data_IF_727545077589
#
_entry.id   IF_727545077589
#
_cell.length_a   1.000
_cell.length_b   1.000
_cell.length_c   1.000
_cell.angle_alpha   90.00
_cell.angle_beta   90.00
_cell.angle_gamma   90.00
#
_symmetry.space_group_name_H-M   'P 1'
#
loop_
_entity.id
_entity.type
_entity.pdbx_description
1 polymer ?
#
# COMPACT_ATOMS: atom_id res chain seq x y z
N UNK A 1 24.94 3.82 38.78
CA UNK A 1 25.09 4.17 37.04
C UNK A 1 26.61 2.68 36.82
N UNK A 2 26.63 3.06 35.69
CA UNK A 2 28.18 2.00 35.60
C UNK A 2 29.10 2.61 34.42
N UNK A 3 28.20 3.44 33.69
CA UNK A 3 29.27 4.33 32.77
C UNK A 3 28.33 5.87 33.14
N UNK A 4 29.13 6.55 33.64
CA UNK A 4 29.04 8.18 34.28
C UNK A 4 28.94 9.17 33.12
N UNK A 5 29.64 8.60 31.87
CA UNK A 5 29.82 9.81 30.64
C UNK A 5 28.88 9.12 29.38
N UNK A 6 27.94 8.33 29.72
CA UNK A 6 26.72 8.12 28.58
C UNK A 6 26.18 9.64 28.39
N UNK A 7 25.66 10.19 27.17
CA UNK A 7 25.07 11.08 26.81
C UNK A 7 23.81 11.16 27.57
N UNK A 8 23.21 9.83 27.79
CA UNK A 8 21.74 9.96 28.22
C UNK A 8 21.92 9.91 29.87
N UNK A 9 22.95 10.16 30.69
CA UNK A 9 23.02 9.79 32.04
C UNK A 9 22.16 10.86 32.74
N UNK A 10 22.37 12.21 32.60
CA UNK A 10 21.97 13.51 33.24
C UNK A 10 20.46 13.27 32.71
N UNK A 11 19.77 12.97 31.69
CA UNK A 11 18.29 12.52 31.48
C UNK A 11 17.81 11.23 32.68
N UNK A 12 18.49 10.31 33.15
CA UNK A 12 17.92 9.62 34.34
C UNK A 12 18.03 10.44 35.90
N UNK A 13 19.44 11.37 35.34
CA UNK A 13 19.68 11.45 37.25
C UNK A 13 18.70 12.96 37.49
N UNK A 14 17.86 13.54 36.24
CA UNK A 14 16.50 14.60 36.10
C UNK A 14 15.22 13.98 36.80
N UNK A 15 15.07 12.68 36.96
CA UNK A 15 14.25 12.05 37.41
C UNK A 15 14.50 10.69 38.04
N UNK A 16 15.74 10.90 38.79
CA UNK A 16 15.92 9.47 38.90
C UNK A 16 15.06 9.07 40.60
N UNK A 17 14.56 10.01 41.26
CA UNK A 17 13.40 9.57 42.20
C UNK A 17 12.06 9.20 41.50
N UNK A 18 12.08 8.94 40.49
CA UNK A 18 10.56 8.74 39.57
C UNK A 18 10.53 7.53 38.86
N UNK A 19 12.03 7.17 38.56
CA UNK A 19 12.68 5.96 37.86
C UNK A 19 11.32 4.71 38.23
N UNK A 20 10.64 4.04 37.55
CA UNK A 20 10.44 2.85 37.97
C UNK A 20 10.87 1.84 36.76
N UNK A 21 11.41 0.44 37.41
CA UNK A 21 12.03 -0.38 36.14
C UNK A 21 11.21 -1.75 36.89
N UNK A 22 10.07 -2.20 35.83
CA UNK A 22 9.30 -3.77 35.81
C UNK A 22 10.43 -4.60 35.40
N UNK A 23 11.09 -4.56 34.01
CA UNK A 23 11.96 -5.79 33.62
C UNK A 23 13.23 -4.89 33.49
N UNK A 24 14.34 -5.66 33.90
CA UNK A 24 15.91 -5.73 33.05
C UNK A 24 16.02 -6.54 32.02
N UNK A 25 16.92 -6.00 31.28
CA UNK A 25 17.84 -7.17 30.97
C UNK A 25 19.12 -8.43 30.86
N UNK A 26 18.54 -9.42 30.32
CA UNK A 26 19.19 -10.14 30.84
C UNK A 26 20.83 -10.68 30.05
N UNK A 27 21.75 -10.23 30.88
CA UNK A 27 23.19 -10.20 30.57
C UNK A 27 23.94 -11.52 29.88
N UNK A 28 22.60 -12.60 30.47
CA UNK A 28 23.17 -13.60 29.69
C UNK A 28 22.85 -14.27 28.76
N UNK A 29 22.01 -13.30 28.02
CA UNK A 29 21.27 -13.36 26.90
C UNK A 29 22.38 -13.77 25.32
N UNK A 30 22.35 -14.71 24.48
CA UNK A 30 23.40 -14.97 23.71
C UNK A 30 23.56 -13.90 22.78
N UNK A 31 24.72 -13.02 22.45
CA UNK A 31 25.31 -11.51 21.81
C UNK A 31 24.89 -10.64 22.73
N UNK A 32 24.63 -10.53 24.24
CA UNK A 32 24.67 -9.47 24.74
C UNK A 32 25.73 -8.83 24.99
N UNK A 33 26.52 -10.01 25.65
CA UNK A 33 28.15 -8.77 25.48
C UNK A 33 28.44 -8.79 24.62
N UNK A 34 28.50 -8.48 23.42
CA UNK A 34 28.91 -8.41 22.14
C UNK A 34 28.89 -6.98 21.77
N UNK A 35 27.07 -6.96 21.89
CA UNK A 35 26.20 -5.91 21.27
C UNK A 35 26.15 -4.96 22.20
N UNK A 36 25.78 -5.27 23.43
CA UNK A 36 25.20 -4.48 24.15
C UNK A 36 26.11 -3.88 25.24
N UNK A 37 25.86 -2.05 25.14
CA UNK A 37 26.84 -1.49 26.25
C UNK A 37 25.99 -1.33 27.00
N UNK A 38 25.91 -1.47 28.68
CA UNK A 38 24.99 -1.24 29.55
C UNK A 38 25.48 0.23 30.46
N UNK A 39 24.77 1.47 30.43
CA UNK A 39 25.40 2.40 31.20
C UNK A 39 24.55 2.58 32.51
N UNK A 40 23.32 2.35 32.37
CA UNK A 40 22.46 1.76 33.76
C UNK A 40 21.94 0.54 34.56
N UNK A 41 22.77 0.80 35.83
CA UNK A 41 22.08 -0.57 36.94
C UNK A 41 20.99 -0.12 37.97
N UNK A 42 20.12 -0.65 38.23
CA UNK A 42 19.37 -0.88 39.14
C UNK A 42 20.05 -0.89 40.37
N UNK A 43 19.74 -0.83 41.82
CA UNK A 43 19.93 -0.76 42.51
C UNK A 43 20.26 -2.41 42.95
N UNK A 44 19.75 -3.39 42.93
CA UNK A 44 19.94 -4.56 42.74
C UNK A 44 21.16 -5.28 41.46
N UNK A 45 21.42 -4.08 40.78
CA UNK A 45 22.93 -4.63 40.08
C UNK A 45 22.27 -5.05 38.74
N UNK A 46 21.29 -5.44 38.32
CA UNK A 46 20.40 -5.45 36.99
C UNK A 46 19.97 -4.53 35.90
N UNK A 47 20.87 -4.86 34.89
CA UNK A 47 20.93 -3.45 33.84
C UNK A 47 19.60 -3.06 33.37
N UNK A 48 19.15 -2.30 33.57
CA UNK A 48 18.33 -1.11 32.88
C UNK A 48 18.38 -0.21 32.14
N UNK A 49 19.38 0.12 31.84
CA UNK A 49 19.92 1.11 30.73
C UNK A 49 20.98 0.35 29.91
N UNK A 50 20.49 0.92 28.64
CA UNK A 50 21.59 -0.41 27.49
C UNK A 50 21.52 0.48 26.17
N UNK A 51 22.29 0.00 25.35
CA UNK A 51 22.47 0.62 24.15
C UNK A 51 23.18 -0.32 23.50
N UNK A 52 22.78 -0.23 22.31
CA UNK A 52 22.96 -1.38 21.04
C UNK A 52 22.73 -1.19 19.45
N UNK A 53 24.05 -0.81 18.83
CA UNK A 53 24.34 -0.45 17.96
C UNK A 53 23.64 -1.33 16.58
N UNK A 54 22.67 -0.96 15.84
CA UNK A 54 21.70 -1.00 14.80
C UNK A 54 22.45 -0.70 13.15
N UNK A 55 22.80 -1.30 12.42
CA UNK A 55 23.30 -0.46 10.87
C UNK A 55 23.78 0.51 10.92
N UNK A 56 23.17 1.53 10.31
CA UNK A 56 24.04 2.85 10.88
C UNK A 56 23.76 3.70 11.99
N UNK A 57 22.58 3.46 12.59
CA UNK A 57 22.19 3.76 14.09
C UNK A 57 22.51 3.23 15.60
N UNK A 58 21.95 3.78 16.46
CA UNK A 58 21.98 2.87 17.74
C UNK A 58 20.79 2.78 18.64
N UNK A 59 20.10 2.15 19.30
CA UNK A 59 18.83 1.81 19.98
C UNK A 59 19.45 1.94 21.61
N UNK A 60 18.91 3.12 22.29
CA UNK A 60 18.62 3.33 23.15
C UNK A 60 17.68 2.80 24.27
N UNK A 61 17.74 1.75 25.35
CA UNK A 61 16.71 1.62 26.22
C UNK A 61 16.80 2.39 27.47
N UNK A 62 15.51 2.57 27.35
CA UNK A 62 16.21 3.50 29.45
C UNK A 62 14.79 3.01 29.81
N UNK A 63 14.32 3.40 31.32
CA UNK A 63 13.98 2.70 32.24
C UNK A 63 12.36 4.67 32.22
N UNK A 64 11.53 4.42 32.22
CA UNK A 64 10.37 5.26 32.33
C UNK A 64 9.61 5.85 33.64
N UNK A 65 9.80 7.16 33.78
CA UNK A 65 9.00 7.66 34.91
C UNK A 65 8.10 7.61 35.24
N UNK A 66 7.56 7.06 36.33
CA UNK A 66 6.40 6.88 37.43
C UNK A 66 5.27 7.75 37.23
N UNK A 67 5.18 8.97 36.40
CA UNK A 67 3.91 9.46 35.82
C UNK A 67 4.23 10.32 34.71
N UNK A 68 4.50 9.73 33.11
CA UNK A 68 4.29 10.31 32.51
C UNK A 68 3.49 11.08 31.89
N UNK A 69 3.62 12.72 31.95
CA UNK A 69 2.56 13.46 32.01
C UNK A 69 1.80 14.86 32.68
N UNK A 70 2.57 14.59 34.21
CA UNK A 70 2.66 15.62 34.59
C UNK A 70 3.71 16.80 33.98
N UNK A 71 2.57 17.82 33.39
CA UNK A 71 3.45 19.30 32.85
C UNK A 71 4.67 20.00 33.14
N UNK A 72 4.53 19.26 34.74
CA UNK A 72 5.76 20.18 35.36
C UNK A 72 6.97 19.33 34.87
N UNK A 73 7.48 18.60 34.61
CA UNK A 73 8.57 17.65 34.00
C UNK A 73 8.57 17.43 32.47
N UNK A 74 7.51 17.70 31.59
CA UNK A 74 7.75 17.51 30.54
C UNK A 74 8.80 18.19 29.74
N UNK A 75 8.93 19.67 29.85
CA UNK A 75 9.29 20.44 29.39
C UNK A 75 11.00 20.02 29.56
N UNK A 76 11.51 19.99 30.79
CA UNK A 76 13.28 19.39 31.28
C UNK A 76 13.28 18.19 30.83
N UNK A 77 12.52 17.16 30.77
CA UNK A 77 12.56 16.03 30.45
C UNK A 77 12.56 16.14 28.70
N UNK A 78 12.25 17.17 28.21
CA UNK A 78 12.85 17.02 26.23
C UNK A 78 13.73 17.87 26.24
N UNK A 79 14.01 19.08 26.70
CA UNK A 79 15.29 19.31 27.07
C UNK A 79 16.82 18.73 27.07
N UNK A 80 16.65 17.61 28.17
CA UNK A 80 17.63 16.81 28.65
C UNK A 80 17.84 15.52 27.70
N UNK A 81 16.58 15.29 27.19
CA UNK A 81 16.79 14.06 25.80
C UNK A 81 17.16 15.14 24.76
N UNK A 82 17.08 15.99 24.15
CA UNK A 82 17.33 16.82 22.82
C UNK A 82 18.91 16.87 23.42
N UNK A 83 19.64 17.85 24.39
CA UNK A 83 21.08 17.74 24.68
C UNK A 83 21.29 16.33 24.72
N UNK A 84 20.97 15.28 25.10
CA UNK A 84 21.99 14.10 25.36
C UNK A 84 21.55 13.63 23.72
N UNK A 85 20.53 13.75 22.62
CA UNK A 85 20.54 13.17 21.95
C UNK A 85 21.68 14.13 20.57
N UNK A 86 21.64 15.35 20.93
CA UNK A 86 22.71 16.17 20.65
C UNK A 86 24.15 15.64 20.29
N UNK A 87 24.41 15.34 21.93
CA UNK A 87 25.96 14.88 21.94
C UNK A 87 25.95 13.43 21.66
N UNK A 88 25.31 12.83 21.81
CA UNK A 88 25.12 11.35 21.54
C UNK A 88 25.37 11.53 19.75
N UNK A 89 24.57 11.94 19.11
CA UNK A 89 25.14 12.07 17.52
C UNK A 89 26.05 12.87 16.97
N UNK A 90 26.85 13.44 17.95
CA UNK A 90 28.35 14.51 17.28
C UNK A 90 27.52 15.67 17.21
N UNK A 91 26.27 16.00 17.38
CA UNK A 91 26.06 17.84 16.69
C UNK A 91 26.41 18.45 17.40
N UNK A 92 27.18 19.30 16.99
CA UNK A 92 27.09 20.63 17.71
C UNK A 92 25.87 21.23 18.34
N UNK A 93 24.92 20.72 19.25
CA UNK A 93 23.96 21.20 19.53
C UNK A 93 23.54 22.26 19.89
N UNK A 94 22.18 22.75 19.90
CA UNK A 94 21.92 24.37 19.50
C UNK A 94 21.84 25.00 18.35
N UNK A 95 20.95 26.24 18.44
CA UNK A 95 21.21 27.06 17.27
C UNK A 95 22.89 27.77 17.07
N UNK A 96 23.48 27.44 16.07
CA UNK A 96 24.75 28.06 15.62
C UNK A 96 24.70 29.53 16.24
N UNK A 97 25.54 29.78 16.58
CA UNK A 97 25.79 31.59 16.39
C UNK A 97 25.60 32.20 15.19
N UNK A 98 25.32 33.57 15.09
CA UNK A 98 24.56 33.73 14.15
C UNK A 98 26.04 34.43 13.18
N UNK A 99 27.39 34.27 14.05
CA UNK A 99 28.43 35.39 13.40
C UNK A 99 29.12 33.80 12.93
N UNK A 100 28.45 32.60 12.94
CA UNK A 100 29.56 31.18 12.26
C UNK A 100 29.07 31.11 11.03
N UNK A 101 27.93 31.92 10.27
CA UNK A 101 27.92 32.10 9.02
C UNK A 101 28.46 32.94 8.52
N UNK A 102 29.05 33.75 8.95
CA UNK A 102 30.17 34.67 8.50
C UNK A 102 31.70 34.17 8.34
N UNK A 103 32.11 33.40 8.69
CA UNK A 103 33.39 32.64 9.13
C UNK A 103 33.22 31.85 7.64
N UNK A 104 34.23 32.48 6.74
CA UNK A 104 34.92 32.19 5.19
C UNK A 104 35.75 30.66 5.82
N UNK A 105 35.03 29.46 5.16
CA UNK A 105 35.89 28.38 5.03
C UNK A 105 36.52 28.14 3.71
N UNK A 106 37.88 28.30 3.26
CA UNK A 106 37.89 27.91 1.99
C UNK A 106 37.74 26.19 1.27
N UNK A 107 36.66 26.68 0.15
CA UNK A 107 35.69 25.08 -0.31
C UNK A 107 34.91 25.09 0.11
N UNK A 108 34.53 25.46 1.23
CA UNK A 108 32.82 25.35 1.72
C UNK A 108 32.13 25.08 1.05
N UNK A 109 31.62 26.11 0.51
CA UNK A 109 30.69 26.80 -0.35
C UNK A 109 30.39 25.92 -1.41
N UNK A 110 31.70 25.73 -2.26
CA UNK A 110 31.89 24.68 -3.45
C UNK A 110 31.17 23.41 -3.13
N UNK A 111 31.60 22.66 -1.79
CA UNK A 111 31.19 21.79 -1.49
C UNK A 111 29.94 20.94 -0.68
N UNK A 112 29.22 22.49 -0.21
CA UNK A 112 27.82 22.33 -0.13
C UNK A 112 27.15 22.63 -1.41
N UNK A 113 27.40 23.02 -2.43
CA UNK A 113 26.67 23.32 -3.43
C UNK A 113 26.88 22.16 -3.62
N UNK A 114 27.57 21.22 -4.13
CA UNK A 114 28.32 20.01 -4.92
C UNK A 114 27.12 18.62 -3.96
N UNK A 115 26.97 18.92 -2.54
CA UNK A 115 26.12 18.32 -1.47
C UNK A 115 24.10 18.40 -2.00
N UNK A 116 24.17 19.81 -2.23
CA UNK A 116 23.21 19.72 -2.28
C UNK A 116 22.44 19.44 -3.24
N UNK A 117 23.09 19.53 -4.69
CA UNK A 117 23.23 18.87 -6.22
C UNK A 117 22.87 17.73 -5.91
N UNK A 118 23.82 16.89 -5.42
CA UNK A 118 24.01 15.45 -5.52
C UNK A 118 23.10 15.13 -4.41
N UNK A 119 22.10 15.63 -3.92
CA UNK A 119 21.10 15.31 -2.41
C UNK A 119 19.84 15.21 -3.86
N UNK A 120 19.44 16.80 -4.61
CA UNK A 120 19.04 16.82 -5.13
C UNK A 120 18.51 15.90 -6.45
N UNK A 121 20.08 15.63 -6.89
CA UNK A 121 19.75 14.33 -7.77
C UNK A 121 19.68 13.07 -7.66
N UNK A 122 19.62 12.53 -6.37
CA UNK A 122 19.00 11.47 -5.48
C UNK A 122 17.72 11.28 -5.20
N UNK A 123 16.94 12.80 -4.86
CA UNK A 123 15.80 12.88 -4.87
C UNK A 123 14.96 12.40 -6.41
N UNK A 124 15.85 13.07 -7.41
CA UNK A 124 14.92 12.78 -8.84
C UNK A 124 15.21 11.34 -9.30
N UNK A 125 16.47 10.83 -8.77
CA UNK A 125 16.25 9.45 -9.33
C UNK A 125 15.71 8.57 -8.48
N UNK A 126 15.62 8.93 -7.16
CA UNK A 126 14.24 8.33 -6.53
C UNK A 126 13.12 8.11 -6.35
N UNK A 127 12.31 9.50 -6.87
CA UNK A 127 11.15 9.65 -7.76
C UNK A 127 11.14 8.58 -9.39
N UNK A 128 11.93 8.95 -9.87
CA UNK A 128 12.12 8.55 -11.36
C UNK A 128 11.81 6.99 -11.41
N UNK A 129 12.87 5.95 -10.14
CA UNK A 129 12.44 4.54 -9.67
C UNK A 129 11.42 4.26 -8.99
N UNK A 130 11.05 5.17 -8.25
CA UNK A 130 9.21 4.80 -7.58
C UNK A 130 8.57 5.14 -9.36
N UNK A 131 8.47 5.79 -10.13
CA UNK A 131 7.50 5.95 -10.88
C UNK A 131 7.55 4.45 -11.81
N UNK A 132 8.83 4.68 -12.30
CA UNK A 132 9.06 2.92 -13.01
C UNK A 132 8.74 2.01 -12.19
N UNK A 133 9.00 1.73 -11.03
CA UNK A 133 7.98 0.80 -10.41
C UNK A 133 6.48 0.87 -10.50
N UNK A 134 5.87 2.01 -9.98
CA UNK A 134 4.51 2.00 -10.08
C UNK A 134 4.13 1.91 -11.51
N UNK A 135 4.40 2.12 -13.05
CA UNK A 135 4.24 1.81 -14.23
C UNK A 135 4.69 0.09 -14.27
N UNK A 136 5.58 -0.67 -13.59
CA UNK A 136 5.90 -2.08 -13.44
C UNK A 136 4.64 -3.05 -13.29
N UNK A 137 4.05 -2.05 -11.72
CA UNK A 137 3.22 -2.82 -10.77
C UNK A 137 1.75 -3.17 -12.06
N UNK A 138 1.69 -1.69 -12.39
CA UNK A 138 0.21 -1.71 -13.72
C UNK A 138 0.16 -2.42 -14.49
N UNK A 139 1.60 -2.88 -15.21
CA UNK A 139 1.40 -3.42 -15.85
C UNK A 139 1.45 -5.07 -15.60
N UNK A 140 1.82 -5.22 -14.53
CA UNK A 140 1.84 -6.79 -13.47
C UNK A 140 0.03 -6.83 -13.23
N UNK A 141 -0.27 -6.15 -13.02
CA UNK A 141 -1.99 -5.94 -12.07
C UNK A 141 -2.66 -7.05 -13.34
N UNK A 142 -2.40 -6.18 -14.59
CA UNK A 142 -2.87 -6.47 -15.79
C UNK A 142 -2.95 -8.21 -16.09
N UNK A 143 -1.87 -9.00 -15.63
CA UNK A 143 -1.40 -9.67 -15.88
C UNK A 143 -2.44 -10.73 -14.87
N UNK A 144 -2.05 -10.11 -13.27
CA UNK A 144 -2.98 -10.64 -12.64
C UNK A 144 -4.85 -11.08 -12.42
N UNK A 145 -4.89 -10.06 -13.37
CA UNK A 145 -6.66 -10.38 -14.28
C UNK A 145 -7.21 -11.57 -14.57
N UNK A 146 -5.87 -12.53 -15.22
CA UNK A 146 -6.42 -13.43 -15.71
C UNK A 146 -6.01 -15.23 -14.89
N UNK A 147 -4.88 -14.66 -13.78
CA UNK A 147 -4.64 -15.81 -12.66
C UNK A 147 -4.84 -15.83 -11.45
N UNK A 148 -5.26 -14.74 -10.88
CA UNK A 148 -5.47 -14.20 -9.62
C UNK A 148 -7.36 -15.42 -9.22
N UNK A 149 -6.40 -16.48 -8.19
CA UNK A 149 -7.24 -17.08 -7.50
C UNK A 149 -8.63 -16.45 -6.24
N UNK A 150 -8.18 -15.43 -5.82
CA UNK A 150 -8.53 -14.82 -4.86
C UNK A 150 -9.57 -13.41 -4.95
N UNK A 151 -10.37 -13.50 -5.10
CA UNK A 151 -11.95 -12.26 -5.18
C UNK A 151 -11.04 -11.52 -4.68
N UNK A 152 -10.37 -11.00 -3.67
CA UNK A 152 -10.37 -9.37 -3.71
C UNK A 152 -8.66 -9.00 -4.40
N UNK A 153 -7.45 -9.88 -5.05
CA UNK A 153 -6.71 -9.67 -5.83
C UNK A 153 -7.39 -9.70 -7.14
N UNK A 154 -8.40 -10.56 -7.70
CA UNK A 154 -8.81 -10.25 -9.11
C UNK A 154 -9.83 -8.63 -9.02
N UNK A 155 -10.40 -8.33 -8.07
CA UNK A 155 -11.05 -7.22 -7.49
C UNK A 155 -9.91 -5.88 -8.01
N UNK A 156 -8.62 -6.21 -7.29
CA UNK A 156 -8.10 -5.00 -7.65
C UNK A 156 -6.87 -4.80 -9.30
N UNK A 157 -6.98 -6.28 -9.46
CA UNK A 157 -6.20 -6.02 -11.31
C UNK A 157 -7.69 -5.61 -11.98
N UNK A 158 -8.92 -6.25 -11.42
CA UNK A 158 -9.74 -5.44 -12.57
C UNK A 158 -10.04 -4.13 -12.32
N UNK A 159 -9.72 -3.31 -11.26
CA UNK A 159 -10.01 -2.20 -11.39
C UNK A 159 -8.95 -1.34 -12.21
N UNK A 160 -7.59 -2.38 -12.05
CA UNK A 160 -7.01 -1.16 -13.50
C UNK A 160 -6.55 -1.35 -14.65
N UNK A 161 -7.46 -2.54 -15.01
CA UNK A 161 -7.95 -2.70 -16.85
C UNK A 161 -9.17 -2.21 -16.64
N UNK A 162 -9.85 -1.60 -15.90
CA UNK A 162 -10.74 -0.88 -16.26
C UNK A 162 -10.51 0.21 -16.23
N UNK A 163 -9.90 1.25 -15.67
CA UNK A 163 -8.90 2.10 -16.12
C UNK A 163 -7.84 2.64 -17.26
N UNK A 164 -7.67 1.40 -17.45
CA UNK A 164 -6.52 0.90 -18.45
C UNK A 164 -7.75 1.37 -19.95
N UNK A 165 -9.02 0.96 -20.04
CA UNK A 165 -10.06 0.94 -20.98
C UNK A 165 -11.05 2.14 -20.79
N UNK A 166 -10.15 2.95 -19.99
CA UNK A 166 -10.76 4.46 -19.73
C UNK A 166 -12.07 4.75 -19.01
N UNK A 167 -12.26 3.53 -18.01
CA UNK A 167 -13.40 3.85 -17.09
C UNK A 167 -12.46 4.57 -15.74
N UNK A 168 -13.27 5.56 -15.09
CA UNK A 168 -12.80 5.96 -13.72
C UNK A 168 -13.21 4.99 -12.57
N UNK A 169 -12.42 4.56 -11.62
CA UNK A 169 -12.87 3.59 -10.76
C UNK A 169 -12.72 4.68 -9.36
N UNK A 170 -14.08 3.82 -9.21
CA UNK A 170 -14.75 5.02 -7.48
C UNK A 170 -15.28 3.82 -6.34
N UNK A 171 -15.67 4.18 -5.63
CA UNK A 171 -16.50 3.45 -4.06
C UNK A 171 -17.38 4.07 -3.84
N UNK A 172 -18.84 3.32 -3.40
CA UNK A 172 -19.75 4.08 -2.83
C UNK A 172 -19.39 4.72 -1.36
N UNK A 173 -20.03 5.21 -1.06
CA UNK A 173 -19.73 5.12 0.52
C UNK A 173 -19.99 4.33 1.50
N UNK A 174 -20.50 2.94 1.04
CA UNK A 174 -20.37 1.76 1.77
C UNK A 174 -19.04 1.16 1.56
N UNK A 175 -17.82 1.65 0.82
CA UNK A 175 -16.66 1.18 0.17
C UNK A 175 -16.43 -0.09 -1.00
N UNK A 176 -18.04 0.09 -1.79
CA UNK A 176 -18.17 -0.77 -2.71
C UNK A 176 -17.85 -0.32 -4.14
N UNK A 177 -16.85 -1.42 -4.80
CA UNK A 177 -16.52 -0.72 -6.08
C UNK A 177 -17.46 -0.53 -7.18
N UNK A 178 -17.13 0.54 -7.56
CA UNK A 178 -17.96 1.06 -9.33
C UNK A 178 -16.61 1.39 -10.18
N UNK A 179 -17.17 1.19 -11.00
CA UNK A 179 -16.66 1.85 -12.64
C UNK A 179 -17.80 2.61 -13.04
N UNK A 180 -16.97 4.04 -13.37
CA UNK A 180 -18.01 5.16 -13.42
C UNK A 180 -17.39 5.29 -15.06
N UNK A 181 -18.16 5.99 -16.23
CA UNK A 181 -18.23 6.62 -17.61
C UNK A 181 -19.20 7.80 -17.65
N UNK A 182 -18.63 9.14 -17.37
CA UNK A 182 -19.32 10.06 -17.42
C UNK A 182 -20.17 10.16 -16.22
N UNK A 183 -21.94 10.35 -16.29
CA UNK A 183 -22.75 9.85 -15.43
C UNK A 183 -23.28 8.22 -15.33
N UNK A 184 -22.37 7.56 -16.09
CA UNK A 184 -23.07 6.18 -15.67
C UNK A 184 -21.91 5.50 -14.73
N UNK A 185 -22.65 4.90 -13.44
CA UNK A 185 -22.44 3.93 -12.83
C UNK A 185 -22.80 2.58 -12.87
N UNK A 186 -21.52 1.77 -12.60
CA UNK A 186 -21.45 0.38 -13.06
C UNK A 186 -20.70 -0.27 -11.27
N UNK A 187 -22.04 -1.00 -10.74
CA UNK A 187 -21.53 -2.17 -9.52
C UNK A 187 -20.67 -2.99 -10.13
N UNK A 188 -19.34 -3.43 -9.44
CA UNK A 188 -18.52 -4.65 -9.65
C UNK A 188 -18.52 -5.50 -8.43
N UNK A 189 -18.46 -6.75 -9.10
CA UNK A 189 -18.13 -8.15 -8.33
C UNK A 189 -17.16 -8.83 -9.34
N UNK A 190 -16.21 -9.03 -8.56
CA UNK A 190 -15.08 -9.95 -9.24
C UNK A 190 -15.58 -11.21 -8.33
N UNK A 191 -15.41 -11.94 -9.42
CA UNK A 191 -15.52 -13.93 -8.75
C UNK A 191 -14.03 -14.82 -9.21
N UNK A 192 -13.26 -15.20 -8.59
CA UNK A 192 -12.33 -16.43 -8.96
C UNK A 192 -12.70 -17.71 -8.65
N UNK A 193 -12.39 -18.51 -9.03
CA UNK A 193 -12.86 -20.09 -9.11
C UNK A 193 -11.57 -20.84 -9.87
N UNK A 194 -11.08 -22.18 -8.84
CA UNK A 194 -10.53 -23.11 -9.77
C UNK A 194 -11.34 -23.56 -11.12
N UNK A 195 -12.38 -23.68 -11.02
CA UNK A 195 -13.43 -24.26 -11.49
C UNK A 195 -14.68 -23.16 -12.53
N UNK A 196 -15.56 -23.15 -13.11
CA UNK A 196 -16.64 -22.13 -13.85
C UNK A 196 -16.65 -21.07 -12.49
N UNK A 197 -17.46 -20.00 -12.61
CA UNK A 197 -17.42 -19.55 -11.43
C UNK A 197 -19.08 -19.05 -11.59
N UNK A 198 -19.69 -19.86 -10.41
CA UNK A 198 -21.09 -19.76 -10.34
C UNK A 198 -21.65 -18.86 -9.33
N UNK A 199 -23.24 -19.36 -8.60
CA UNK A 199 -23.51 -17.99 -8.23
C UNK A 199 -23.51 -17.58 -7.05
N UNK A 200 -22.44 -17.70 -6.70
CA UNK A 200 -21.78 -16.79 -5.63
C UNK A 200 -21.67 -15.60 -5.73
N UNK A 201 -21.00 -15.22 -7.17
CA UNK A 201 -20.87 -13.93 -7.39
C UNK A 201 -22.20 -13.20 -7.84
N UNK A 202 -23.36 -13.88 -8.04
CA UNK A 202 -24.54 -13.52 -8.33
C UNK A 202 -25.19 -12.85 -6.84
N UNK A 203 -25.02 -13.71 -5.82
CA UNK A 203 -25.46 -13.49 -5.00
C UNK A 203 -24.88 -11.78 -3.66
N UNK A 204 -23.85 -11.69 -3.98
CA UNK A 204 -22.94 -10.78 -3.96
C UNK A 204 -23.20 -9.33 -4.27
N UNK A 205 -23.35 -9.69 -5.83
CA UNK A 205 -24.49 -8.68 -6.55
C UNK A 205 -25.57 -8.09 -6.15
N UNK A 206 -26.14 -9.40 -6.25
CA UNK A 206 -27.67 -8.77 -6.03
C UNK A 206 -27.80 -8.01 -4.86
N UNK A 207 -27.10 -8.93 -3.38
CA UNK A 207 -26.94 -8.09 -2.43
C UNK A 207 -26.72 -6.43 -2.15
N UNK A 208 -26.01 -5.85 -3.30
CA UNK A 208 -25.36 -4.64 -3.32
C UNK A 208 -26.50 -3.54 -4.18
N UNK A 209 -26.99 -4.38 -5.42
CA UNK A 209 -28.01 -3.50 -5.92
C UNK A 209 -29.04 -3.63 -5.30
N UNK A 210 -29.36 -4.13 -4.29
CA UNK A 210 -31.00 -4.32 -4.19
C UNK A 210 -30.49 -3.10 -2.39
N UNK A 211 -29.48 -3.01 -2.13
CA UNK A 211 -29.02 -1.83 -1.04
C UNK A 211 -28.95 -0.53 -2.20
N UNK A 212 -28.34 -0.51 -3.22
CA UNK A 212 -29.20 1.04 -3.85
C UNK A 212 -29.75 1.15 -4.65
N UNK A 213 -31.01 0.39 -4.66
CA UNK A 213 -32.82 0.60 -5.11
C UNK A 213 -33.35 0.77 -3.56
N UNK A 214 -32.66 0.36 -2.65
CA UNK A 214 -33.35 0.93 -1.72
C UNK A 214 -33.12 2.31 -1.01
N UNK A 215 -31.80 2.74 -1.43
CA UNK A 215 -31.33 4.00 -1.21
C UNK A 215 -31.93 5.03 -2.06
N UNK A 216 -31.72 4.52 -3.20
CA UNK A 216 -31.90 5.88 -4.28
C UNK A 216 -32.80 5.72 -5.05
N UNK A 217 -33.58 4.78 -5.38
CA UNK A 217 -34.79 4.20 -6.01
C UNK A 217 -34.47 3.80 -7.22
N UNK A 218 -33.36 4.20 -7.71
CA UNK A 218 -32.97 3.65 -8.97
C UNK A 218 -32.40 2.41 -9.72
N UNK A 219 -32.66 1.98 -10.57
CA UNK A 219 -32.22 0.89 -11.23
C UNK A 219 -30.27 0.27 -11.68
N UNK A 220 -29.92 0.21 -10.80
CA UNK A 220 -28.33 0.31 -10.73
C UNK A 220 -27.77 -1.09 -11.81
N UNK A 221 -27.04 -0.09 -12.36
CA UNK A 221 -26.40 -1.39 -13.59
C UNK A 221 -25.21 -2.38 -12.54
N UNK A 222 -25.36 -3.67 -12.67
CA UNK A 222 -24.19 -4.24 -11.84
C UNK A 222 -23.26 -5.50 -13.20
N UNK A 223 -21.96 -5.88 -12.38
CA UNK A 223 -21.10 -5.95 -13.58
C UNK A 223 -20.55 -7.47 -12.75
N UNK A 224 -20.07 -8.54 -13.27
CA UNK A 224 -19.62 -9.47 -12.59
C UNK A 224 -18.30 -10.12 -13.49
N UNK A 225 -16.91 -10.02 -13.12
CA UNK A 225 -15.75 -10.16 -13.65
C UNK A 225 -15.88 -11.34 -13.36
N UNK A 226 -15.83 -12.57 -14.14
CA UNK A 226 -15.51 -14.02 -13.84
C UNK A 226 -14.04 -14.66 -14.63
N UNK A 227 -13.44 -15.29 -13.16
CA UNK A 227 -12.15 -15.89 -13.72
C UNK A 227 -12.42 -16.97 -13.43
N UNK A 228 -12.78 -17.91 -14.15
CA UNK A 228 -12.93 -19.21 -13.77
C UNK A 228 -12.23 -20.49 -14.61
N UNK A 229 -11.93 -21.58 -13.50
CA UNK A 229 -10.47 -21.91 -14.23
C UNK A 229 -9.30 -21.36 -14.25
N UNK A 230 -8.88 -20.80 -13.19
CA UNK A 230 -8.05 -19.49 -13.01
C UNK A 230 -6.26 -20.13 -12.76
N UNK A 231 -6.26 -21.34 -12.54
CA UNK A 231 -5.56 -22.52 -12.72
C UNK A 231 -4.90 -22.69 -14.59
N UNK A 232 -5.79 -22.85 -15.41
CA UNK A 232 -5.50 -23.59 -16.63
C UNK A 232 -4.98 -21.76 -17.17
N UNK A 233 -4.54 -22.07 -18.27
CA UNK A 233 -4.12 -20.93 -19.31
C UNK A 233 -5.57 -20.49 -20.25
N UNK A 234 -5.46 -19.34 -20.15
CA UNK A 234 -6.50 -18.32 -20.78
C UNK A 234 -7.10 -19.24 -21.97
N UNK A 235 -6.56 -19.84 -22.90
CA UNK A 235 -6.89 -20.29 -23.86
C UNK A 235 -6.98 -22.20 -24.02
N UNK A 236 -6.97 -22.42 -22.79
CA UNK A 236 -7.06 -23.85 -22.41
C UNK A 236 -8.78 -23.76 -21.71
N UNK A 237 -9.11 -23.24 -21.49
CA UNK A 237 -10.41 -22.62 -20.39
C UNK A 237 -11.48 -22.97 -21.38
N UNK A 238 -12.26 -24.10 -20.71
CA UNK A 238 -13.75 -24.31 -21.80
C UNK A 238 -14.72 -23.72 -20.90
N UNK A 239 -14.59 -23.45 -19.61
CA UNK A 239 -16.37 -23.04 -19.01
C UNK A 239 -15.70 -22.09 -17.95
N UNK A 240 -15.20 -20.65 -17.94
CA UNK A 240 -15.12 -19.76 -17.30
C UNK A 240 -16.07 -19.56 -16.50
N UNK A 241 -17.65 -19.66 -16.81
CA UNK A 241 -19.09 -18.62 -16.51
C UNK A 241 -19.80 -20.28 -16.04
N UNK A 242 -20.27 -20.80 -15.31
CA UNK A 242 -21.47 -21.58 -15.07
C UNK A 242 -22.82 -20.55 -15.38
N UNK A 243 -23.29 -22.30 -16.53
CA UNK A 243 -24.90 -21.63 -17.15
C UNK A 243 -25.28 -21.28 -16.01
N UNK A 244 -25.63 -21.45 -14.86
CA UNK A 244 -26.45 -20.65 -14.08
C UNK A 244 -26.38 -19.36 -13.56
N UNK A 245 -25.13 -19.16 -13.93
CA UNK A 245 -24.77 -17.68 -13.45
C UNK A 245 -25.19 -16.72 -14.78
N UNK A 246 -24.92 -17.47 -15.62
CA UNK A 246 -25.25 -16.67 -17.04
C UNK A 246 -26.79 -16.64 -17.47
N UNK A 247 -27.60 -17.57 -16.91
CA UNK A 247 -29.00 -17.81 -16.60
C UNK A 247 -29.39 -16.39 -15.88
N UNK A 248 -29.03 -16.62 -14.56
CA UNK A 248 -29.31 -15.15 -13.97
C UNK A 248 -28.83 -14.15 -14.28
N UNK A 249 -27.84 -13.66 -15.00
CA UNK A 249 -27.26 -12.56 -14.99
C UNK A 249 -28.23 -12.06 -16.32
N UNK A 250 -28.97 -12.61 -17.34
CA UNK A 250 -29.46 -12.20 -18.10
C UNK A 250 -31.28 -12.47 -17.63
N UNK A 251 -31.77 -13.23 -16.68
CA UNK A 251 -32.82 -12.80 -16.03
C UNK A 251 -32.87 -11.71 -14.74
N UNK A 252 -31.90 -11.30 -14.30
CA UNK A 252 -31.23 -10.22 -13.57
C UNK A 252 -31.01 -8.93 -14.01
N UNK A 253 -30.86 -8.86 -15.93
CA UNK A 253 -30.36 -8.20 -16.44
C UNK A 253 -29.09 -7.22 -15.61
N UNK A 254 -28.37 -7.88 -15.02
CA UNK A 254 -26.28 -7.49 -14.88
C UNK A 254 -25.78 -7.77 -16.24
N UNK A 255 -24.45 -7.80 -16.22
CA UNK A 255 -23.26 -8.12 -17.09
C UNK A 255 -22.38 -8.66 -16.93
N UNK A 256 -21.88 -9.72 -17.36
CA UNK A 256 -21.16 -11.16 -16.56
C UNK A 256 -19.93 -10.93 -17.89
N UNK A 257 -18.21 -10.70 -17.48
CA UNK A 257 -17.17 -10.29 -18.43
C UNK A 257 -16.94 -11.58 -17.89
N UNK A 258 -16.10 -12.40 -18.99
CA UNK A 258 -14.94 -13.07 -18.62
C UNK A 258 -13.13 -12.58 -18.44
N UNK A 259 -12.38 -12.86 -17.23
CA UNK A 259 -11.53 -11.79 -16.66
C UNK A 259 -10.69 -12.05 -18.18
N UNK A 260 -10.34 -13.20 -18.76
CA UNK A 260 -9.76 -13.17 -20.31
C UNK A 260 -10.28 -12.09 -21.14
N UNK A 261 -11.35 -12.18 -21.28
CA UNK A 261 -12.28 -10.90 -22.80
C UNK A 261 -11.42 -9.22 -21.73
N UNK A 262 -11.77 -8.82 -20.43
CA UNK A 262 -11.30 -7.81 -19.62
C UNK A 262 -9.72 -7.75 -20.10
N UNK A 263 -8.47 -9.39 -20.23
CA UNK A 263 -7.43 -9.09 -20.36
C UNK A 263 -6.83 -8.73 -21.94
N UNK A 264 -7.88 -9.10 -22.74
CA UNK A 264 -7.53 -8.86 -24.14
C UNK A 264 -7.93 -7.32 -24.63
N UNK A 265 -9.25 -7.04 -23.98
CA UNK A 265 -9.63 -5.72 -24.28
C UNK A 265 -8.53 -4.60 -23.46
N UNK A 266 -8.23 -4.93 -22.63
CA UNK A 266 -6.72 -4.08 -21.61
C UNK A 266 -5.79 -3.92 -22.55
N UNK A 267 -5.36 -5.14 -23.39
CA UNK A 267 -4.11 -5.64 -23.91
C UNK A 267 -4.18 -4.72 -25.01
N UNK A 268 -5.30 -4.94 -25.93
CA UNK A 268 -5.96 -3.55 -27.08
C UNK A 268 -5.68 -2.52 -27.01
N UNK A 269 -5.87 -1.85 -25.61
CA UNK A 269 -5.90 -0.12 -25.42
C UNK A 269 -4.46 -0.23 -24.74
N UNK A 270 -3.49 -0.97 -24.54
CA UNK A 270 -2.09 -0.76 -23.92
C UNK A 270 -1.27 -1.19 -25.39
N UNK A 271 -2.10 -1.53 -26.30
CA UNK A 271 -1.52 -1.16 -27.48
C UNK A 271 -1.79 -0.33 -28.89
N UNK A 272 -2.47 0.65 -28.07
CA UNK A 272 -2.96 1.64 -28.65
C UNK A 272 -4.31 1.49 -29.53
N UNK A 273 -5.33 0.75 -29.23
CA UNK A 273 -6.45 0.54 -29.82
C UNK A 273 -7.04 1.86 -30.12
N UNK A 274 -8.26 1.80 -30.93
CA UNK A 274 -8.63 3.18 -31.18
C UNK A 274 -9.50 3.92 -30.12
N UNK A 275 -9.80 5.34 -29.66
CA UNK A 275 -10.61 6.25 -28.61
C UNK A 275 -11.98 5.61 -29.10
N UNK A 276 -12.56 5.11 -30.36
CA UNK A 276 -13.88 4.93 -30.88
C UNK A 276 -13.98 3.50 -30.05
N UNK A 277 -12.61 2.32 -30.88
CA UNK A 277 -12.72 1.00 -30.39
C UNK A 277 -13.13 1.03 -28.82
N UNK A 278 -12.47 1.52 -27.97
CA UNK A 278 -12.75 1.46 -26.34
C UNK A 278 -13.94 1.80 -26.13
N UNK A 279 -14.51 3.03 -26.58
CA UNK A 279 -15.32 3.70 -26.30
C UNK A 279 -16.64 2.56 -26.56
N UNK A 280 -16.68 2.03 -27.38
CA UNK A 280 -18.10 0.87 -28.05
C UNK A 280 -17.80 -0.83 -26.71
N UNK A 281 -16.44 -0.57 -26.34
CA UNK A 281 -15.95 -1.83 -25.34
C UNK A 281 -16.53 -1.19 -23.85
N UNK A 282 -16.76 0.22 -23.51
CA UNK A 282 -17.11 0.61 -22.55
C UNK A 282 -18.84 0.83 -22.65
N UNK A 283 -19.04 1.21 -24.06
CA UNK A 283 -20.57 1.32 -23.80
C UNK A 283 -21.28 -0.27 -23.51
N UNK A 284 -20.23 -1.64 -24.41
CA UNK A 284 -20.88 -2.84 -23.95
C UNK A 284 -21.07 -3.32 -22.57
N UNK A 285 -20.20 -2.56 -21.79
CA UNK A 285 -20.20 -3.40 -20.93
C UNK A 285 -21.22 -2.15 -19.84
N UNK A 286 -21.72 -1.23 -20.39
CA UNK A 286 -22.71 -0.60 -19.90
C UNK A 286 -24.21 -1.49 -19.88
N UNK A 287 -24.42 -1.35 -21.35
CA UNK A 287 -25.76 -1.90 -21.90
C UNK A 287 -25.84 -3.14 -22.36
N UNK A 288 -25.27 -4.22 -22.10
CA UNK A 288 -25.40 -5.71 -22.44
C UNK A 288 -26.35 -5.80 -21.04
N UNK A 289 -26.76 -6.91 -21.46
CA UNK A 289 -27.51 -7.68 -19.79
C UNK A 289 -26.96 -9.43 -20.30
N UNK A 290 -26.56 -10.20 -19.50
CA UNK A 290 -26.06 -11.33 -19.54
C UNK A 290 -24.26 -11.84 -19.91
N UNK A 291 -24.17 -12.63 -20.79
CA UNK A 291 -22.34 -12.72 -21.00
C UNK A 291 -22.44 -11.98 -22.08
N UNK A 292 -21.32 -10.78 -21.82
CA UNK A 292 -20.72 -9.58 -22.65
C UNK A 292 -19.66 -10.50 -23.73
N UNK A 293 -19.82 -10.26 -24.75
CA UNK A 293 -18.61 -10.82 -25.95
C UNK A 293 -18.15 -9.33 -26.66
N UNK A 294 -16.76 -9.46 -26.59
CA UNK A 294 -16.19 -9.02 -27.67
C UNK A 294 -15.48 -9.10 -28.55
N UNK A 295 -15.49 -10.41 -29.05
CA UNK A 295 -14.73 -10.73 -30.27
C UNK A 295 -14.94 -10.02 -31.39
N UNK A 296 -16.06 -9.30 -31.75
CA UNK A 296 -16.32 -8.19 -32.78
C UNK A 296 -15.13 -7.40 -32.87
N UNK A 297 -15.21 -6.85 -31.52
CA UNK A 297 -14.34 -5.48 -31.14
C UNK A 297 -13.04 -5.37 -30.87
N UNK A 298 -12.54 -6.98 -30.35
CA UNK A 298 -10.94 -7.13 -30.37
C UNK A 298 -10.75 -8.52 -30.59
N UNK A 299 -9.76 -8.19 -31.97
CA UNK A 299 -9.43 -9.49 -32.90
C UNK A 299 -8.80 -11.19 -32.09
N UNK A 300 -8.28 -10.79 -31.29
CA UNK A 300 -7.07 -11.68 -30.94
C UNK A 300 -8.37 -12.58 -29.58
N UNK A 301 -9.53 -12.06 -29.43
CA UNK A 301 -10.76 -13.08 -28.50
C UNK A 301 -10.91 -14.38 -30.09
N UNK A 302 -11.11 -14.07 -30.89
CA UNK A 302 -11.95 -14.51 -32.22
C UNK A 302 -10.92 -15.38 -32.49
N UNK A 303 -9.74 -15.27 -31.95
CA UNK A 303 -8.90 -16.88 -32.74
C UNK A 303 -8.61 -17.68 -31.60
N UNK A 304 -9.35 -17.87 -30.54
CA UNK A 304 -9.95 -18.69 -29.86
C UNK A 304 -11.36 -19.57 -29.59
N UNK A 305 -12.11 -19.12 -30.43
CA UNK A 305 -13.77 -19.33 -30.38
C UNK A 305 -13.73 -20.91 -31.48
N UNK A 306 -12.64 -21.00 -31.69
CA UNK A 306 -12.83 -21.78 -33.08
C UNK A 306 -12.90 -23.42 -32.10
#
# INVERSE_FOLDING_TARGET
MVDHNHPFVPVIESYQREVLYRAYFNERAPGFARHAKVFLRSSGGAPVGVEFPVLNGRIIFMPTSRQPGEETYADDLARTLAAAAEEFAGIAGGMSPYWVDDLAVPGLAERREAANAARGAAEAAQAASDAAAADLDALTSVREVVWAAGDSALLAATLACAEAIGFECGQTPEGDPVLLDGEMQIHVVAAASPEAVGMSAHYRLRQRLDRVIEQRAIAPRGLVIANGQCGARPDERKREIDDTLRVAAEATRYAVLSSRALFAATVAALEGASAETLAEVRQRLISTDGVIALGDLIPSLRENEG
#
